data_IF_388307829522
#
_entry.id   IF_388307829522
#
_cell.length_a   1.000
_cell.length_b   1.000
_cell.length_c   1.000
_cell.angle_alpha   90.00
_cell.angle_beta   90.00
_cell.angle_gamma   90.00
#
_symmetry.space_group_name_H-M   'P 1'
#
loop_
_entity.id
_entity.type
_entity.pdbx_description
1 polymer ?
#
# COMPACT_ATOMS: atom_id res chain seq x y z
N UNK A 1 16.14 1.36 -17.74
CA UNK A 1 14.98 2.24 -17.40
C UNK A 1 15.53 3.43 -16.63
N UNK A 2 15.69 4.78 -16.72
CA UNK A 2 16.62 5.75 -16.45
C UNK A 2 15.78 6.32 -15.33
N UNK A 3 16.22 6.27 -13.64
CA UNK A 3 15.94 6.70 -12.18
C UNK A 3 16.55 7.88 -11.60
N UNK A 4 16.34 8.35 -11.18
CA UNK A 4 16.62 9.63 -10.50
C UNK A 4 18.49 8.99 -9.86
N UNK A 5 19.24 10.01 -10.18
CA UNK A 5 20.78 9.66 -9.75
C UNK A 5 20.55 9.92 -8.19
N UNK A 6 19.59 10.21 -7.37
CA UNK A 6 19.90 9.80 -5.51
C UNK A 6 19.07 8.97 -5.39
N UNK A 7 18.38 7.94 -5.89
CA UNK A 7 17.41 7.03 -5.92
C UNK A 7 18.51 5.50 -6.50
N UNK A 8 18.20 4.95 -4.92
CA UNK A 8 19.29 3.18 -4.99
C UNK A 8 18.62 2.59 -5.42
N UNK A 9 19.40 1.64 -6.40
CA UNK A 9 18.95 0.56 -7.67
C UNK A 9 18.63 -0.56 -6.69
N UNK A 10 17.29 -0.81 -7.65
CA UNK A 10 16.28 -2.17 -7.32
C UNK A 10 17.80 -3.10 -6.60
N UNK A 11 17.15 -3.91 -5.26
CA UNK A 11 18.69 -5.24 -5.46
C UNK A 11 18.45 -6.23 -6.58
N UNK A 12 19.34 -7.54 -6.69
CA UNK A 12 19.47 -8.10 -7.73
C UNK A 12 18.36 -9.05 -7.46
N UNK A 13 17.56 -9.82 -7.81
CA UNK A 13 16.52 -10.95 -7.73
C UNK A 13 15.38 -10.29 -7.15
N UNK A 14 15.04 -9.33 -6.92
CA UNK A 14 14.09 -8.51 -6.03
C UNK A 14 12.38 -8.28 -6.90
N UNK A 15 12.68 -7.81 -8.00
CA UNK A 15 12.16 -8.00 -9.51
C UNK A 15 11.41 -9.61 -9.73
N UNK A 16 12.90 -10.69 -9.88
CA UNK A 16 12.21 -12.31 -10.04
C UNK A 16 11.36 -12.20 -8.70
N UNK A 17 11.68 -12.40 -7.76
CA UNK A 17 10.99 -12.76 -6.54
C UNK A 17 9.66 -12.08 -6.26
N UNK A 18 9.57 -10.40 -6.72
CA UNK A 18 7.80 -10.26 -6.94
C UNK A 18 7.48 -10.56 -8.26
N UNK A 19 8.22 -10.46 -9.55
CA UNK A 19 7.08 -11.36 -10.25
C UNK A 19 7.04 -12.83 -10.15
N UNK A 20 7.62 -13.42 -9.27
CA UNK A 20 7.03 -14.76 -9.38
C UNK A 20 5.68 -14.92 -8.41
N UNK A 21 5.96 -13.83 -7.13
CA UNK A 21 4.46 -13.77 -6.38
C UNK A 21 3.36 -12.72 -7.30
N UNK A 22 3.28 -12.04 -8.15
CA UNK A 22 2.08 -11.48 -9.37
C UNK A 22 2.14 -12.85 -10.29
N UNK A 23 2.79 -13.85 -10.45
CA UNK A 23 2.45 -14.70 -11.37
C UNK A 23 1.08 -15.48 -10.53
N UNK A 24 1.75 -15.73 -9.10
CA UNK A 24 0.56 -16.67 -8.30
C UNK A 24 -0.52 -15.63 -8.35
N UNK A 25 -0.70 -14.63 -8.25
CA UNK A 25 -1.84 -13.88 -7.86
C UNK A 25 -2.58 -13.60 -8.96
N UNK A 26 -1.96 -13.63 -9.63
CA UNK A 26 -2.32 -13.84 -12.06
C UNK A 26 -3.36 -15.04 -12.46
N UNK A 27 -2.88 -15.98 -11.48
CA UNK A 27 -3.70 -17.11 -11.57
C UNK A 27 -5.07 -17.33 -11.81
N UNK A 28 -5.37 -17.78 -12.79
CA UNK A 28 -6.86 -18.31 -13.33
C UNK A 28 -7.39 -19.76 -12.81
N UNK A 29 -6.39 -20.79 -12.70
CA UNK A 29 -6.88 -21.50 -13.00
C UNK A 29 -6.76 -22.48 -10.92
N UNK A 30 -6.22 -21.32 -10.12
CA UNK A 30 -6.43 -21.88 -8.67
C UNK A 30 -7.45 -22.00 -7.67
N UNK A 31 -7.74 -22.29 -7.09
CA UNK A 31 -9.22 -22.04 -6.06
C UNK A 31 -9.85 -20.51 -5.56
N UNK A 32 -9.51 -19.69 -6.36
CA UNK A 32 -10.29 -18.60 -6.07
C UNK A 32 -9.25 -17.41 -7.19
N UNK A 33 -9.80 -17.79 -8.55
CA UNK A 33 -8.92 -16.93 -9.75
C UNK A 33 -9.66 -15.68 -10.10
N UNK A 34 -8.45 -15.36 -10.60
CA UNK A 34 -7.85 -13.72 -10.65
C UNK A 34 -9.58 -13.30 -11.32
N UNK A 35 -9.85 -13.41 -12.27
CA UNK A 35 -11.19 -13.23 -12.85
C UNK A 35 -12.34 -13.07 -11.70
N UNK A 36 -12.29 -13.71 -11.19
CA UNK A 36 -13.97 -13.61 -10.25
C UNK A 36 -13.19 -12.56 -8.81
N UNK A 37 -12.16 -12.68 -8.61
CA UNK A 37 -11.82 -11.98 -7.59
C UNK A 37 -11.93 -10.64 -8.16
N UNK A 38 -11.15 -10.10 -9.21
CA UNK A 38 -11.46 -8.68 -9.74
C UNK A 38 -12.91 -8.40 -9.94
N UNK A 39 -13.93 -9.61 -10.86
CA UNK A 39 -15.12 -9.64 -11.16
C UNK A 39 -16.17 -8.79 -9.82
N UNK A 40 -15.94 -9.41 -8.71
CA UNK A 40 -16.00 -9.20 -6.98
C UNK A 40 -16.27 -7.57 -6.75
N UNK A 41 -14.35 -7.72 -7.26
CA UNK A 41 -13.96 -6.26 -5.96
C UNK A 41 -14.69 -5.22 -7.20
N UNK A 42 -15.12 -4.92 -8.35
CA UNK A 42 -15.00 -3.93 -9.56
C UNK A 42 -16.72 -4.07 -9.51
N UNK A 43 -17.40 -4.93 -8.66
CA UNK A 43 -19.12 -5.30 -8.41
C UNK A 43 -19.45 -4.04 -8.27
N UNK A 44 -19.98 -2.70 -9.25
CA UNK A 44 -20.69 -2.05 -8.50
C UNK A 44 -22.09 -2.16 -7.31
N UNK A 45 -22.92 -3.63 -7.44
CA UNK A 45 -23.50 -4.11 -6.62
C UNK A 45 -23.23 -4.18 -5.37
N UNK A 46 -21.63 -4.95 -5.65
CA UNK A 46 -21.34 -5.26 -4.68
C UNK A 46 -20.33 -4.41 -3.10
N UNK A 47 -20.38 -4.98 -2.34
CA UNK A 47 -19.68 -4.64 -1.39
C UNK A 47 -17.89 -3.75 -0.97
N UNK A 48 -17.43 -4.70 -2.28
CA UNK A 48 -16.11 -4.21 -2.31
C UNK A 48 -15.41 -2.60 -2.96
N UNK A 49 -14.58 -2.06 -2.30
CA UNK A 49 -14.33 -0.25 -2.60
C UNK A 49 -13.54 -0.25 -4.32
N UNK A 50 -13.84 -1.16 -5.29
CA UNK A 50 -13.07 -1.09 -6.41
C UNK A 50 -13.57 -0.41 -7.00
N UNK A 51 -15.07 -0.61 -7.42
CA UNK A 51 -16.25 0.24 -8.40
C UNK A 51 -16.07 1.76 -8.14
N UNK A 52 -16.35 2.10 -6.60
CA UNK A 52 -16.40 2.89 -5.77
C UNK A 52 -15.50 4.01 -5.50
N UNK A 53 -14.01 3.51 -5.78
CA UNK A 53 -12.83 4.33 -6.49
C UNK A 53 -12.40 4.84 -7.50
N UNK A 54 -13.16 3.97 -8.39
CA UNK A 54 -12.93 4.30 -9.83
C UNK A 54 -13.87 5.67 -10.40
N UNK A 55 -15.35 5.27 -9.72
CA UNK A 55 -16.17 6.49 -10.36
C UNK A 55 -16.54 7.35 -9.92
N UNK A 56 -16.29 7.42 -8.20
CA UNK A 56 -16.85 8.24 -7.26
C UNK A 56 -16.28 10.01 -7.63
N UNK A 57 -17.41 10.41 -7.88
CA UNK A 57 -17.21 12.00 -8.68
C UNK A 57 -17.83 12.92 -7.55
N UNK A 58 -17.52 14.37 -7.89
CA UNK A 58 -16.24 14.65 -8.44
C UNK A 58 -14.59 14.50 -8.18
N UNK A 59 -13.50 14.20 -9.74
CA UNK A 59 -12.58 13.90 -9.42
C UNK A 59 -11.86 14.89 -10.47
N UNK A 60 -11.57 16.35 -9.51
CA UNK A 60 -10.79 17.40 -10.17
C UNK A 60 -9.16 17.18 -10.21
N UNK A 61 -8.73 17.01 -11.21
CA UNK A 61 -7.29 16.14 -11.36
C UNK A 61 -6.22 17.40 -10.63
N UNK A 62 -6.42 18.48 -10.95
CA UNK A 62 -5.85 19.29 -9.75
C UNK A 62 -6.34 19.97 -8.09
N UNK A 63 -6.94 18.98 -7.89
CA UNK A 63 -7.41 19.24 -6.20
C UNK A 63 -7.17 18.38 -5.72
N UNK A 64 -7.53 18.02 -4.39
CA UNK A 64 -7.76 17.27 -3.04
C UNK A 64 -9.32 17.37 -3.21
N UNK A 65 -10.02 16.63 -3.39
CA UNK A 65 -11.69 16.85 -2.72
C UNK A 65 -12.10 15.84 -1.13
N UNK A 66 -13.71 16.01 -1.30
CA UNK A 66 -14.48 15.33 -0.67
C UNK A 66 -14.83 14.34 -0.64
N UNK A 67 -14.52 13.61 -2.10
CA UNK A 67 -14.82 12.28 -3.18
C UNK A 67 -13.84 11.95 -2.92
N UNK A 68 -12.19 12.49 -3.16
CA UNK A 68 -10.88 11.91 -3.08
C UNK A 68 -10.84 11.14 -1.56
N UNK A 69 -10.93 12.11 -0.50
CA UNK A 69 -10.92 11.55 0.87
C UNK A 69 -11.78 10.91 1.08
N UNK A 70 -13.07 10.58 0.67
CA UNK A 70 -14.06 9.52 1.08
C UNK A 70 -13.74 8.16 0.05
N UNK A 71 -13.37 8.11 -0.78
CA UNK A 71 -12.71 6.89 -1.52
C UNK A 71 -11.30 5.89 -0.97
N UNK A 72 -11.18 7.04 -0.85
CA UNK A 72 -9.87 6.48 0.34
C UNK A 72 -10.31 5.63 1.67
N UNK A 73 -11.43 6.47 2.26
CA UNK A 73 -11.80 6.19 3.60
C UNK A 73 -12.56 4.53 3.15
N UNK A 74 -12.85 4.27 1.61
CA UNK A 74 -13.71 3.22 1.43
C UNK A 74 -12.79 2.09 1.31
N UNK A 75 -11.38 2.36 0.86
CA UNK A 75 -10.48 1.27 1.19
C UNK A 75 -9.84 0.38 2.29
N UNK A 76 -11.05 0.73 3.62
CA UNK A 76 -10.61 0.84 4.78
C UNK A 76 -9.48 1.60 5.31
N UNK A 77 -9.00 2.76 4.73
CA UNK A 77 -7.63 4.00 5.16
C UNK A 77 -8.65 4.44 6.08
N UNK A 78 -8.09 4.67 7.61
CA UNK A 78 -8.09 6.11 8.53
C UNK A 78 -8.22 6.94 8.06
N UNK A 79 -9.18 7.91 7.91
CA UNK A 79 -8.82 9.13 7.55
C UNK A 79 -9.69 10.11 8.81
N UNK A 80 -8.81 10.69 9.60
CA UNK A 80 -8.93 11.56 11.24
C UNK A 80 -9.57 12.48 10.22
N UNK A 81 -10.34 13.37 11.20
CA UNK A 81 -10.61 14.82 11.18
C UNK A 81 -9.71 15.45 10.89
N UNK A 82 -8.39 15.85 11.46
CA UNK A 82 -7.04 16.28 11.26
C UNK A 82 -7.04 16.27 10.16
N UNK A 83 -6.34 15.05 9.73
CA UNK A 83 -6.55 14.92 7.79
C UNK A 83 -7.12 15.06 6.70
N UNK A 84 -8.47 15.32 7.18
CA UNK A 84 -9.29 16.16 6.49
C UNK A 84 -9.50 17.58 6.34
N UNK A 85 -9.06 18.05 7.50
CA UNK A 85 -9.29 19.57 7.84
C UNK A 85 -7.74 20.14 6.83
N UNK A 86 -6.45 19.30 6.97
CA UNK A 86 -5.60 19.68 6.25
C UNK A 86 -5.78 19.33 4.86
N UNK A 87 -6.44 18.57 4.14
CA UNK A 87 -6.34 18.17 2.92
C UNK A 87 -7.00 19.06 2.39
N UNK A 88 -8.50 19.85 2.84
CA UNK A 88 -9.68 20.14 2.23
C UNK A 88 -9.90 21.64 2.67
N UNK A 89 -9.11 22.38 4.36
CA UNK A 89 -9.16 23.09 4.34
C UNK A 89 -7.65 24.44 3.88
N UNK A 90 -8.07 25.45 3.59
CA UNK A 90 -6.73 26.16 3.39
C UNK A 90 -6.35 26.73 4.71
N UNK A 91 -4.95 25.84 4.17
CA UNK A 91 -3.59 25.51 5.46
C UNK A 91 -2.55 25.41 4.73
N UNK A 92 -1.59 25.47 5.41
CA UNK A 92 0.04 25.12 4.75
C UNK A 92 0.28 23.48 4.10
N UNK A 93 -0.04 22.87 4.98
CA UNK A 93 0.00 21.35 4.48
C UNK A 93 -0.91 21.24 3.13
N UNK A 94 -2.18 21.80 2.66
CA UNK A 94 -3.19 21.82 1.74
C UNK A 94 -2.14 22.78 0.31
N UNK A 95 -1.91 23.74 1.02
CA UNK A 95 -0.77 24.87 -0.05
C UNK A 95 0.32 23.71 -1.00
N UNK A 96 1.22 22.79 0.20
CA UNK A 96 2.35 22.79 0.13
C UNK A 96 1.90 20.92 -1.38
N UNK A 97 1.07 20.37 -1.23
CA UNK A 97 0.34 19.14 -1.48
C UNK A 97 -0.54 19.63 -2.88
N UNK A 98 -0.87 20.72 -3.40
CA UNK A 98 -1.80 21.27 -4.06
C UNK A 98 -0.73 22.08 -5.10
N UNK A 99 0.60 22.24 -4.53
CA UNK A 99 1.42 22.65 -5.38
C UNK A 99 2.31 21.88 -6.29
N UNK A 100 2.60 20.64 -5.41
CA UNK A 100 3.19 19.35 -5.33
C UNK A 100 2.44 18.55 -6.68
N UNK A 101 0.93 18.85 -6.62
CA UNK A 101 -0.03 18.28 -7.35
C UNK A 101 -0.24 18.42 -9.18
N UNK A 102 -0.08 19.66 -8.82
CA UNK A 102 0.10 20.53 -9.97
C UNK A 102 1.43 20.26 -10.88
N UNK A 103 2.59 20.19 -9.82
CA UNK A 103 3.66 19.57 -11.16
C UNK A 103 4.29 18.25 -11.23
N UNK A 104 3.38 17.11 -11.04
CA UNK A 104 2.95 16.42 -11.12
C UNK A 104 2.29 15.41 -12.74
N UNK A 105 3.38 15.41 -14.01
CA UNK A 105 2.29 14.89 -14.81
C UNK A 105 1.29 13.96 -14.87
N UNK A 106 0.55 13.48 -15.92
CA UNK A 106 -0.62 12.49 -16.19
C UNK A 106 0.46 11.79 -17.15
N UNK A 107 0.82 10.79 -16.98
CA UNK A 107 1.74 9.80 -17.59
C UNK A 107 1.51 8.57 -16.61
N UNK A 108 2.64 7.34 -17.75
CA UNK A 108 2.08 6.10 -17.12
C UNK A 108 3.30 5.53 -16.46
N UNK A 109 3.68 5.39 -15.18
CA UNK A 109 4.95 4.88 -14.53
C UNK A 109 5.70 4.35 -15.46
N UNK A 110 5.49 3.44 -16.68
CA UNK A 110 6.26 2.50 -17.25
C UNK A 110 7.12 3.44 -18.23
N UNK A 111 6.82 4.76 -18.31
CA UNK A 111 7.60 5.96 -19.33
C UNK A 111 8.15 6.52 -18.22
N UNK A 112 7.61 6.73 -17.31
CA UNK A 112 7.97 8.14 -16.39
C UNK A 112 9.56 8.45 -16.34
N UNK A 113 9.95 9.42 -16.54
CA UNK A 113 11.76 9.71 -16.33
C UNK A 113 12.12 10.03 -15.05
N UNK A 114 13.26 10.60 -15.42
CA UNK A 114 13.46 10.52 -14.00
C UNK A 114 13.14 11.53 -13.02
N UNK A 115 13.05 13.31 -13.97
CA UNK A 115 12.45 13.96 -13.37
C UNK A 115 11.13 14.24 -12.59
N UNK A 116 9.91 13.27 -13.40
CA UNK A 116 8.48 12.68 -13.12
C UNK A 116 8.77 12.02 -11.90
N UNK A 117 9.69 10.66 -11.64
CA UNK A 117 9.83 10.28 -10.42
C UNK A 117 9.97 11.26 -9.17
N UNK A 118 10.64 12.40 -9.71
CA UNK A 118 11.25 13.08 -9.05
C UNK A 118 10.27 13.73 -8.11
N UNK A 119 9.14 14.45 -9.03
CA UNK A 119 8.13 15.47 -8.87
C UNK A 119 7.18 14.40 -8.12
N UNK A 120 7.12 12.96 -8.49
CA UNK A 120 6.43 12.20 -7.69
C UNK A 120 6.02 11.75 -6.28
N UNK A 121 7.98 11.87 -5.94
CA UNK A 121 8.31 11.93 -4.54
C UNK A 121 8.02 13.08 -3.81
N UNK A 122 7.86 13.94 -4.27
CA UNK A 122 7.69 15.16 -4.05
C UNK A 122 6.35 15.16 -3.47
N UNK A 123 4.90 14.93 -4.27
CA UNK A 123 3.64 14.80 -4.37
C UNK A 123 3.48 13.74 -3.06
N UNK A 124 4.09 12.91 -3.06
CA UNK A 124 3.79 11.59 -2.14
C UNK A 124 4.35 12.26 -0.37
N UNK A 125 5.56 12.68 -0.41
CA UNK A 125 6.11 13.03 0.35
C UNK A 125 5.28 14.33 1.52
N UNK A 126 4.77 14.90 0.41
CA UNK A 126 3.68 16.28 0.91
C UNK A 126 2.33 15.53 0.98
N UNK A 127 2.13 14.75 0.55
CA UNK A 127 0.67 14.02 1.27
C UNK A 127 0.73 13.13 2.35
N UNK A 128 1.87 12.20 2.42
CA UNK A 128 2.08 12.00 3.74
C UNK A 128 2.71 12.50 4.95
N UNK A 129 3.13 13.97 4.63
CA UNK A 129 3.19 15.02 5.97
C UNK A 129 2.04 15.62 6.13
N UNK A 130 0.80 15.73 5.44
CA UNK A 130 -0.41 16.13 5.74
C UNK A 130 -1.26 14.83 6.45
N UNK A 131 -1.08 13.76 6.11
CA UNK A 131 -1.53 12.44 6.47
C UNK A 131 -0.46 12.59 8.37
N UNK A 132 0.45 12.82 8.23
CA UNK A 132 0.81 12.46 9.47
C UNK A 132 0.54 13.30 10.82
N UNK A 133 -0.14 12.51 11.38
CA UNK A 133 -1.17 13.29 13.11
C UNK A 133 -0.15 13.48 14.16
N UNK A 134 0.33 14.09 14.40
CA UNK A 134 1.38 14.39 16.07
C UNK A 134 -0.14 13.62 17.19
N UNK A 135 0.75 12.32 17.15
CA UNK A 135 -0.04 11.88 18.56
C UNK A 135 -1.09 10.31 18.47
N UNK A 136 -0.94 9.97 17.38
CA UNK A 136 -1.85 8.80 17.25
C UNK A 136 -0.84 8.00 16.46
N UNK A 137 -0.31 7.06 17.00
CA UNK A 137 0.50 5.90 16.44
C UNK A 137 -0.17 4.36 15.56
N UNK A 138 -1.78 5.20 15.39
CA UNK A 138 -2.66 3.88 15.01
C UNK A 138 -3.07 4.05 13.01
N UNK A 139 -2.33 5.16 12.85
CA UNK A 139 -2.46 5.01 11.34
C UNK A 139 -1.43 4.99 10.30
N UNK A 140 -0.62 4.16 9.71
CA UNK A 140 0.74 4.53 8.79
C UNK A 140 0.27 5.56 8.00
N UNK A 141 0.84 6.57 7.65
CA UNK A 141 0.85 7.95 7.07
C UNK A 141 1.23 7.53 5.78
N UNK A 142 1.88 6.42 4.96
CA UNK A 142 2.25 6.05 4.06
C UNK A 142 0.83 5.01 2.98
N UNK A 143 -0.26 4.56 3.48
CA UNK A 143 -1.25 3.95 3.03
C UNK A 143 -1.83 4.86 2.25
N UNK A 144 -2.34 5.98 3.19
CA UNK A 144 -3.33 6.95 2.55
C UNK A 144 -2.45 8.11 2.02
N UNK A 145 -1.28 8.48 1.77
CA UNK A 145 -0.84 8.70 0.96
C UNK A 145 -0.90 8.33 -0.38
N UNK A 146 -0.57 7.18 -0.67
CA UNK A 146 -0.21 6.16 -1.78
C UNK A 146 -1.84 6.14 -2.17
N UNK A 147 -2.85 6.17 -1.51
CA UNK A 147 -4.21 6.03 -1.74
C UNK A 147 -4.80 7.31 -2.27
N UNK A 148 -4.22 8.17 -2.10
CA UNK A 148 -4.63 9.19 -2.56
C UNK A 148 -3.63 9.59 -4.13
N UNK A 149 -2.45 9.61 -4.19
CA UNK A 149 -1.40 9.00 -5.06
C UNK A 149 -1.96 8.52 -6.19
N UNK A 150 -2.57 7.24 -6.20
CA UNK A 150 -3.14 6.44 -7.10
C UNK A 150 -4.40 7.06 -7.52
N UNK A 151 -5.11 7.61 -6.90
CA UNK A 151 -6.61 8.65 -7.07
C UNK A 151 -6.22 9.66 -7.71
N UNK A 152 -5.21 10.06 -7.57
CA UNK A 152 -5.29 11.44 -8.36
C UNK A 152 -4.26 11.59 -9.89
N UNK A 153 -3.41 10.06 -9.81
CA UNK A 153 -2.66 9.74 -10.99
C UNK A 153 -2.52 8.58 -10.94
N UNK A 154 -3.58 7.81 -11.79
CA UNK A 154 -3.92 6.09 -11.78
C UNK A 154 -3.11 5.07 -12.46
N UNK A 155 -2.25 5.76 -13.19
CA UNK A 155 -1.39 5.37 -14.21
C UNK A 155 0.16 5.33 -13.38
N UNK A 156 0.09 6.21 -12.74
CA UNK A 156 1.47 6.80 -12.28
C UNK A 156 2.19 6.17 -10.70
N UNK A 157 1.09 5.85 -9.93
CA UNK A 157 1.59 5.44 -8.53
C UNK A 157 0.68 4.09 -8.38
N UNK A 158 1.30 3.44 -7.57
CA UNK A 158 0.66 2.15 -7.14
C UNK A 158 0.12 2.40 -5.84
N UNK A 159 -0.64 1.96 -4.87
CA UNK A 159 -1.66 2.06 -4.01
C UNK A 159 -1.15 2.08 -2.44
N UNK A 160 0.24 0.72 -3.18
CA UNK A 160 1.34 0.65 -2.30
C UNK A 160 0.84 0.56 -0.72
N UNK A 161 -0.31 -1.19 -0.59
CA UNK A 161 -0.69 -1.63 0.91
C UNK A 161 0.45 -2.70 1.21
N UNK A 162 -0.03 -2.71 2.70
CA UNK A 162 1.30 -3.15 3.62
C UNK A 162 0.95 -4.45 3.27
N UNK A 163 0.00 -5.31 3.62
CA UNK A 163 -0.08 -6.81 3.18
C UNK A 163 0.67 -7.12 1.45
N UNK A 164 -0.11 -6.19 0.52
CA UNK A 164 0.76 -6.10 -0.51
C UNK A 164 2.23 -6.04 -0.53
N UNK A 165 3.06 -5.13 -0.39
CA UNK A 165 4.16 -4.98 0.47
C UNK A 165 4.83 -6.18 0.63
N UNK A 166 4.27 -7.25 1.65
CA UNK A 166 4.87 -7.83 2.66
C UNK A 166 4.89 -9.47 1.45
N UNK A 167 3.33 -9.43 0.60
CA UNK A 167 3.35 -10.34 -0.06
C UNK A 167 4.63 -10.34 -1.00
N UNK A 168 4.94 -9.55 -1.89
CA UNK A 168 5.96 -9.36 -2.92
C UNK A 168 7.48 -9.33 -2.16
N UNK A 169 7.42 -9.47 -0.92
CA UNK A 169 8.82 -9.36 -0.13
C UNK A 169 9.38 -7.93 -0.06
N UNK A 170 8.57 -6.35 -0.65
CA UNK A 170 9.52 -5.76 -0.68
C UNK A 170 9.20 -4.82 0.66
N UNK A 171 8.87 -5.37 1.74
CA UNK A 171 8.66 -4.42 3.59
C UNK A 171 9.76 -4.40 3.96
N UNK A 172 10.53 -5.13 3.32
CA UNK A 172 12.24 -5.20 4.06
C UNK A 172 13.57 -4.06 3.69
N UNK A 173 12.64 -3.59 3.05
CA UNK A 173 13.35 -2.32 1.95
C UNK A 173 13.05 -0.98 2.83
N UNK A 174 11.53 -0.90 3.25
CA UNK A 174 10.88 0.43 4.00
C UNK A 174 11.24 1.52 2.75
N UNK A 175 10.79 1.24 1.15
CA UNK A 175 11.36 2.68 0.47
C UNK A 175 10.25 2.55 -0.28
N UNK A 176 9.42 3.74 -0.65
CA UNK A 176 8.70 3.59 -1.66
C UNK A 176 9.13 3.80 -3.01
N UNK A 177 10.44 4.18 -3.32
CA UNK A 177 11.49 4.20 -4.39
C UNK A 177 11.41 3.07 -5.09
N UNK A 178 11.64 1.52 -4.23
CA UNK A 178 12.07 0.47 -4.80
C UNK A 178 10.71 -0.23 -4.68
N UNK A 179 9.76 0.11 -3.96
CA UNK A 179 8.44 -0.11 -4.64
C UNK A 179 7.97 0.25 -5.86
N UNK A 180 7.94 1.44 -6.38
CA UNK A 180 7.76 2.13 -7.60
C UNK A 180 8.50 1.47 -8.83
N UNK A 181 9.45 1.73 -8.54
CA UNK A 181 10.71 0.89 -9.66
C UNK A 181 10.28 -0.86 -9.74
N UNK A 182 10.02 -1.70 -8.47
CA UNK A 182 9.38 -2.48 -8.73
C UNK A 182 8.11 -2.97 -10.06
N UNK A 183 7.27 -2.39 -9.21
CA UNK A 183 5.93 -1.91 -9.42
C UNK A 183 5.85 -1.42 -10.98
N UNK A 184 6.98 -0.66 -11.72
CA UNK A 184 7.37 -0.15 -12.79
C UNK A 184 7.94 -1.32 -13.68
N UNK A 185 8.61 -2.01 -13.25
CA UNK A 185 8.97 -3.30 -13.85
C UNK A 185 8.30 -3.92 -14.10
N UNK A 186 7.31 -4.34 -13.00
CA UNK A 186 6.35 -5.17 -13.11
C UNK A 186 5.21 -5.49 -14.78
N UNK A 187 4.89 -3.71 -14.78
CA UNK A 187 3.91 -3.86 -15.57
C UNK A 187 4.42 -3.19 -17.27
N UNK A 188 5.74 -3.46 -16.86
CA UNK A 188 6.50 -3.83 -18.30
C UNK A 188 7.00 -4.90 -18.65
N UNK A 189 6.24 -5.77 -17.73
CA UNK A 189 6.75 -7.50 -17.78
C UNK A 189 6.14 -7.88 -19.14
N UNK A 190 6.32 -8.55 -20.50
CA UNK A 190 5.46 -9.00 -21.45
C UNK A 190 4.50 -10.40 -20.76
N UNK A 191 5.19 -11.19 -19.58
CA UNK A 191 4.20 -12.18 -19.14
C UNK A 191 3.11 -11.63 -18.46
N UNK A 192 3.11 -10.20 -17.50
CA UNK A 192 2.42 -10.03 -16.45
C UNK A 192 1.39 -9.07 -17.49
N UNK A 193 2.16 -8.35 -18.52
CA UNK A 193 0.91 -7.80 -19.19
C UNK A 193 0.32 -8.44 -19.95
N UNK A 194 0.14 -9.65 -20.19
CA UNK A 194 -0.36 -11.00 -20.77
C UNK A 194 -1.76 -11.14 -19.81
N UNK A 195 -0.89 -11.94 -18.98
CA UNK A 195 -1.76 -12.27 -17.89
C UNK A 195 -2.97 -11.25 -17.41
N UNK A 196 -2.84 -10.12 -17.24
CA UNK A 196 -3.40 -8.72 -16.94
C UNK A 196 -4.71 -8.68 -17.72
N UNK A 197 -4.29 -8.40 -18.88
CA UNK A 197 -5.50 -8.42 -20.26
C UNK A 197 -5.77 -9.62 -20.75
N UNK A 198 -5.69 -10.79 -19.86
CA UNK A 198 -6.70 -11.98 -20.40
C UNK A 198 -7.47 -12.13 -18.70
N UNK A 199 -7.23 -11.40 -17.51
CA UNK A 199 -7.85 -11.21 -16.54
C UNK A 199 -8.88 -10.54 -16.45
N UNK A 200 -8.59 -9.12 -17.51
CA UNK A 200 -10.21 -8.14 -17.63
C UNK A 200 -10.88 -8.80 -18.40
N UNK A 201 -10.65 -9.26 -19.61
CA UNK A 201 -11.34 -10.06 -20.35
C UNK A 201 -12.29 -11.21 -19.69
N UNK A 202 -11.27 -12.15 -19.07
CA UNK A 202 -12.36 -12.84 -18.71
C UNK A 202 -12.91 -12.69 -16.90
N UNK A 203 -12.62 -11.50 -16.74
CA UNK A 203 -13.32 -10.81 -15.44
C UNK A 203 -14.89 -9.89 -15.90
N UNK A 204 -14.59 -9.50 -16.89
CA UNK A 204 -15.85 -9.15 -17.93
C UNK A 204 -16.40 -10.41 -18.86
N UNK A 205 -16.24 -11.23 -18.41
CA UNK A 205 -16.98 -12.59 -19.05
C UNK A 205 -17.75 -13.15 -18.08
N UNK A 206 -17.18 -13.50 -17.07
CA UNK A 206 -17.74 -13.90 -15.17
C UNK A 206 -18.54 -12.86 -14.78
N UNK A 207 -18.62 -11.97 -15.00
CA UNK A 207 -19.21 -10.54 -14.86
C UNK A 207 -20.46 -10.83 -15.27
N UNK A 208 -20.64 -11.50 -16.28
CA UNK A 208 -21.78 -11.63 -17.14
C UNK A 208 -23.13 -10.47 -17.44
N UNK A 209 -23.82 -10.55 -16.08
CA UNK A 209 -24.69 -9.10 -15.73
C UNK A 209 -24.49 -8.18 -14.75
N UNK A 210 -23.85 -8.41 -14.11
CA UNK A 210 -22.97 -7.38 -13.36
C UNK A 210 -22.75 -6.06 -13.74
N UNK A 211 -22.73 -4.97 -12.88
CA UNK A 211 -22.40 -3.65 -13.48
C UNK A 211 -20.77 -3.74 -13.05
N UNK A 212 -20.02 -3.96 -13.91
CA UNK A 212 -18.82 -3.68 -13.36
C UNK A 212 -18.00 -2.81 -13.67
N UNK A 213 -17.26 -2.06 -13.06
CA UNK A 213 -16.54 -0.55 -13.36
C UNK A 213 -15.23 -1.23 -12.76
N UNK A 214 -14.73 -2.17 -13.82
CA UNK A 214 -12.85 -2.35 -13.66
C UNK A 214 -12.48 -1.19 -14.63
N UNK A 215 -11.28 -0.89 -13.66
CA UNK A 215 -10.10 0.06 -13.93
C UNK A 215 -9.64 -0.01 -15.14
N UNK A 216 -9.16 1.11 -15.96
CA UNK A 216 -8.61 1.31 -17.26
C UNK A 216 -7.13 0.89 -17.19
N UNK A 217 -6.49 0.96 -16.47
CA UNK A 217 -5.21 1.19 -16.22
C UNK A 217 -4.18 0.05 -15.78
N UNK A 218 -3.26 -0.21 -16.32
CA UNK A 218 -2.77 -1.63 -15.59
C UNK A 218 -2.16 -2.08 -14.29
N UNK A 219 -1.57 -0.60 -14.02
CA UNK A 219 -0.95 -0.56 -12.21
C UNK A 219 -2.30 -0.59 -11.49
N UNK A 220 -3.39 -0.39 -11.78
CA UNK A 220 -4.72 -0.19 -10.94
C UNK A 220 -5.21 -1.48 -11.31
N UNK A 221 -4.71 -2.45 -12.13
CA UNK A 221 -5.35 -3.85 -12.44
C UNK A 221 -4.72 -4.69 -11.27
N UNK A 222 -3.60 -3.91 -11.73
CA UNK A 222 -2.12 -5.23 -10.90
C UNK A 222 -2.07 -4.80 -9.50
N UNK A 223 -2.96 -3.63 -8.60
CA UNK A 223 -3.27 -3.35 -7.10
C UNK A 223 -4.27 -4.44 -7.37
N UNK A 224 -5.65 -4.35 -7.75
CA UNK A 224 -6.57 -5.14 -7.14
C UNK A 224 -6.34 -6.43 -7.66
N UNK A 225 -5.86 -6.98 -8.21
CA UNK A 225 -5.27 -8.44 -8.47
C UNK A 225 -4.52 -9.11 -7.24
N UNK A 226 -3.59 -8.06 -6.67
CA UNK A 226 -2.72 -8.34 -5.64
C UNK A 226 -3.63 -8.49 -3.91
N UNK A 227 -4.30 -6.62 -3.82
CA UNK A 227 -4.74 -7.14 -3.39
C UNK A 227 -5.65 -7.74 -2.75
N UNK A 228 -7.00 -8.51 -3.81
CA UNK A 228 -7.77 -9.06 -3.61
C UNK A 228 -7.14 -10.53 -3.34
N UNK A 229 -6.05 -11.34 -3.60
CA UNK A 229 -5.16 -11.98 -3.41
C UNK A 229 -4.85 -12.60 -2.01
N UNK A 230 -4.25 -10.84 -1.52
CA UNK A 230 -3.71 -11.52 -0.28
C UNK A 230 -5.09 -10.83 0.59
N UNK A 231 -6.12 -11.10 0.73
CA UNK A 231 -7.21 -10.59 1.44
C UNK A 231 -7.84 -11.66 1.42
N UNK A 232 -7.81 -12.59 0.61
CA UNK A 232 -8.42 -14.43 0.35
C UNK A 232 -7.37 -15.06 1.39
N UNK A 233 -6.33 -14.48 1.44
CA UNK A 233 -5.34 -15.79 1.66
C UNK A 233 -5.39 -15.23 3.55
N UNK A 234 -6.24 -14.11 4.03
CA UNK A 234 -5.85 -13.31 5.36
C UNK A 234 -7.47 -14.16 5.96
N UNK A 235 -8.27 -14.54 5.28
CA UNK A 235 -9.85 -15.05 5.56
C UNK A 235 -9.28 -17.07 5.23
N UNK A 236 -8.29 -17.22 5.91
CA UNK A 236 -8.50 -18.99 6.56
C UNK A 236 -9.58 -18.40 7.53
N UNK A 237 -10.51 -19.59 7.68
CA UNK A 237 -11.61 -19.69 9.09
C UNK A 237 -11.04 -20.18 10.22
N UNK A 238 -11.00 -19.84 11.44
CA UNK A 238 -10.28 -20.14 12.38
C UNK A 238 -11.54 -21.29 12.82
N UNK A 239 -11.72 -22.71 12.47
CA UNK A 239 -12.39 -24.10 12.42
C UNK A 239 -12.47 -24.08 14.19
N UNK A 240 -13.71 -23.81 15.05
CA UNK A 240 -13.16 -24.18 16.16
C UNK A 240 -13.79 -25.22 16.03
N UNK A 241 -12.89 -26.53 16.37
CA UNK A 241 -13.32 -28.05 17.40
C UNK A 241 -12.24 -28.81 17.15
N UNK A 242 -11.15 -28.38 16.83
CA UNK A 242 -10.45 -29.64 16.84
C UNK A 242 -9.69 -29.64 18.68
N UNK A 243 -10.14 -30.63 19.44
CA UNK A 243 -9.77 -30.69 20.90
C UNK A 243 -8.33 -30.98 20.50
N UNK A 244 -7.42 -30.54 21.30
CA UNK A 244 -5.73 -31.01 21.55
C UNK A 244 -5.77 -32.07 22.47
N UNK A 245 -5.69 -33.16 21.81
CA UNK A 245 -5.27 -34.23 22.51
C UNK A 245 -3.99 -34.33 23.63
N UNK A 246 -4.34 -33.60 24.61
CA UNK A 246 -3.30 -34.64 26.10
C UNK A 246 -2.22 -35.06 25.37
N UNK A 247 -0.93 -34.77 26.06
CA UNK A 247 0.29 -34.96 26.30
C UNK A 247 0.55 -35.53 27.86
N UNK A 248 0.95 -36.19 28.17
CA UNK A 248 0.84 -36.55 29.43
C UNK A 248 2.03 -35.60 30.52
N UNK A 249 1.07 -35.37 31.68
CA UNK A 249 1.90 -35.16 32.78
C UNK A 249 3.61 -35.09 33.24
N UNK A 250 4.16 -33.86 33.68
CA UNK A 250 4.98 -34.10 34.68
C UNK A 250 4.95 -33.36 35.94
N UNK A 251 4.42 -34.15 36.93
CA UNK A 251 4.28 -33.41 38.29
C UNK A 251 5.50 -33.58 38.86
N UNK A 252 5.95 -32.29 39.54
CA UNK A 252 7.32 -32.36 39.98
C UNK A 252 7.46 -31.00 40.89
N UNK A 253 6.65 -30.86 42.01
CA UNK A 253 6.98 -30.23 43.65
C UNK A 253 8.03 -29.00 43.59
N UNK A 254 7.89 -28.19 44.57
CA UNK A 254 8.29 -26.86 45.04
C UNK A 254 9.48 -26.55 46.29
N UNK A 255 9.87 -25.67 45.98
CA UNK A 255 10.67 -25.09 47.42
C UNK A 255 12.35 -24.38 46.64
N UNK A 256 12.29 -23.18 47.72
CA UNK A 256 13.36 -22.28 47.78
C UNK A 256 13.90 -21.68 46.74
N UNK A 257 14.60 -20.51 47.21
CA UNK A 257 14.63 -19.86 48.09
C UNK A 257 15.44 -18.33 47.59
N UNK A 258 15.40 -17.31 48.75
CA UNK A 258 16.16 -16.03 48.10
C UNK A 258 17.74 -15.97 48.42
N UNK A 259 18.54 -15.74 47.59
CA UNK A 259 19.29 -14.59 48.22
C UNK A 259 20.16 -13.57 46.87
N UNK A 260 20.33 -12.66 47.25
CA UNK A 260 21.07 -11.41 46.35
C UNK A 260 22.84 -11.39 46.19
N UNK A 261 22.85 -10.91 45.29
CA UNK A 261 24.94 -10.38 44.80
C UNK A 261 24.53 -10.23 43.42
N UNK A 262 24.68 -9.50 42.96
CA UNK A 262 25.96 -8.39 43.20
C UNK A 262 26.32 -8.49 42.29
N UNK A 263 26.53 -6.16 41.77
CA UNK A 263 27.57 -5.72 40.68
C UNK A 263 28.08 -6.06 39.59
N UNK A 264 28.73 -4.94 38.84
CA UNK A 264 28.68 -3.26 38.74
C UNK A 264 28.50 -2.56 37.72
N UNK A 265 27.97 -0.77 38.23
CA UNK A 265 28.92 0.29 37.71
C UNK A 265 29.16 0.28 35.99
N UNK A 266 28.39 1.12 35.27
CA UNK A 266 29.22 2.23 34.97
C UNK A 266 28.60 3.44 34.68
N UNK A 267 28.35 5.04 35.41
CA UNK A 267 28.10 6.24 35.45
C UNK A 267 29.31 6.83 35.29
N UNK A 268 29.17 7.79 34.37
CA UNK A 268 29.63 9.11 34.18
C UNK A 268 29.65 9.83 33.13
N UNK A 269 29.16 10.96 32.36
CA UNK A 269 29.05 12.11 33.02
C UNK A 269 27.81 12.94 32.71
N UNK A 270 27.15 13.95 33.65
CA UNK A 270 26.57 15.23 33.48
C UNK A 270 27.86 16.15 33.14
N UNK A 271 27.71 17.34 32.54
CA UNK A 271 27.87 18.35 32.87
C UNK A 271 27.29 19.92 32.18
N UNK A 272 26.80 20.73 32.40
CA UNK A 272 26.31 21.84 32.58
C UNK A 272 27.32 23.11 32.50
N UNK A 273 27.17 23.50 31.00
CA UNK A 273 27.23 25.29 31.00
C UNK A 273 28.90 26.09 31.13
N UNK A 274 29.46 27.28 30.63
CA UNK A 274 28.39 28.18 31.26
C UNK A 274 28.30 29.44 29.47
N UNK A 275 27.56 30.59 29.64
CA UNK A 275 27.38 31.22 29.17
C UNK A 275 28.85 32.55 28.90
N UNK A 276 28.58 33.21 27.87
CA UNK A 276 29.94 34.51 28.23
C UNK A 276 29.23 35.06 26.63
N UNK A 277 29.68 36.37 26.29
CA UNK A 277 29.43 37.77 27.59
C UNK A 277 27.78 38.18 26.58
#
# INVERSE_FOLDING_TARGET
MAIPASWTCVPPGVFDDAKRQVMIALDSHGPHPVQERLASYYDRDGDDAGASFVELAPRDPDDVTACDVHAVGLLGVRVGPAVTRRLLEHSANRSEVLAALREVQMTDLLIAGPGTLEKMETLYLALRGAWSAQGTDDVDPRVGASAVCARKRPELFPLGDVEVGEFLGLRGFASHRIDWMVYRSLIGDQDVIQDLDAADAEARRVGGRRQLRVDLFRLRMLDAALWTYTRTRSVVPIVPGEPRTDLPGHQGDPGRGNRHQGCPAADLLRRRSPRAP
#
